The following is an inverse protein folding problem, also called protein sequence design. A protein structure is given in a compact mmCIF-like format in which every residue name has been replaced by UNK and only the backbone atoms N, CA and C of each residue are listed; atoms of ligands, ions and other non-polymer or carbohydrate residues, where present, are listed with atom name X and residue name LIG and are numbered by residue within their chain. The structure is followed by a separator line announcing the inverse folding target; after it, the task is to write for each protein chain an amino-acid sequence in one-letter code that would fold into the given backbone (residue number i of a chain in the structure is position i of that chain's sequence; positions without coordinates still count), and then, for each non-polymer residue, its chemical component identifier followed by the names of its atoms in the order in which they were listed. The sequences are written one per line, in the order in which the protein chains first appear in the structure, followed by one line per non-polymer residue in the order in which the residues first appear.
data_IF_237469501682
#
_entry.id   IF_237469501682
#
_cell.length_a   1.000
_cell.length_b   1.000
_cell.length_c   1.000
_cell.angle_alpha   90.00
_cell.angle_beta   90.00
_cell.angle_gamma   90.00
#
_symmetry.space_group_name_H-M   'P 1'
#
loop_
_entity.id
_entity.type
_entity.pdbx_description
1 polymer ?
#
# COMPACT_ATOMS: atom_id res chain seq x y z
N UNK A 1 -2.83 -12.52 11.02
CA UNK A 1 -3.03 -11.56 9.96
C UNK A 1 -3.21 -13.01 8.44
N UNK A 2 -3.05 -12.29 7.48
CA UNK A 2 -3.30 -13.31 5.90
C UNK A 2 -2.04 -13.12 5.39
N UNK A 3 -1.86 -14.23 4.65
CA UNK A 3 -1.27 -14.76 3.08
C UNK A 3 -1.78 -14.57 1.83
N UNK A 4 -1.15 -14.49 1.11
CA UNK A 4 -1.28 -14.63 -0.21
C UNK A 4 -2.15 -15.89 -0.85
N UNK A 5 -2.45 -16.40 -0.07
CA UNK A 5 -3.22 -18.10 -0.42
C UNK A 5 -3.06 -18.51 1.02
N UNK A 6 -4.47 -19.13 0.91
CA UNK A 6 -5.14 -19.58 1.93
C UNK A 6 -5.73 -21.18 1.64
N UNK A 7 -5.42 -22.11 1.96
CA UNK A 7 -5.88 -23.18 1.51
C UNK A 7 -6.41 -24.02 2.58
N UNK A 8 -7.83 -24.23 2.31
CA UNK A 8 -8.63 -24.39 3.26
C UNK A 8 -8.92 -25.99 3.13
N UNK A 9 -8.30 -26.75 2.32
CA UNK A 9 -8.03 -28.22 2.34
C UNK A 9 -6.86 -28.46 3.41
N UNK A 10 -7.48 -29.10 4.46
CA UNK A 10 -6.27 -29.64 6.19
C UNK A 10 -5.14 -30.40 5.32
N UNK A 11 -5.59 -31.56 4.31
CA UNK A 11 -4.50 -32.34 3.79
C UNK A 11 -3.75 -31.30 2.66
N UNK A 12 -4.21 -30.00 2.41
CA UNK A 12 -3.23 -29.33 1.36
C UNK A 12 -2.13 -29.18 1.47
N UNK A 13 -1.02 -28.93 0.30
CA UNK A 13 0.00 -28.92 0.72
C UNK A 13 0.88 -27.37 1.63
N UNK A 14 -0.26 -26.48 1.41
CA UNK A 14 -0.30 -24.95 1.55
C UNK A 14 -0.97 -24.69 2.92
N UNK A 15 -1.50 -25.78 3.56
CA UNK A 15 -2.35 -25.33 4.34
C UNK A 15 -1.55 -25.03 5.68
N UNK A 16 -1.69 -23.43 6.16
CA UNK A 16 -1.09 -22.86 7.39
C UNK A 16 -1.79 -23.46 8.47
N UNK A 17 -0.86 -22.72 9.31
CA UNK A 17 -1.45 -23.02 11.22
C UNK A 17 -2.40 -22.01 11.54
N UNK A 18 -3.85 -22.69 11.36
CA UNK A 18 -5.01 -21.42 11.66
C UNK A 18 -5.03 -21.74 12.94
N UNK A 19 -5.87 -20.92 13.15
CA UNK A 19 -5.97 -20.20 14.74
C UNK A 19 -7.19 -21.19 15.28
N UNK A 20 -8.26 -21.58 14.69
CA UNK A 20 -9.65 -22.44 14.92
C UNK A 20 -9.09 -23.76 14.77
N UNK A 21 -8.06 -24.40 14.54
CA UNK A 21 -7.54 -25.61 14.84
C UNK A 21 -7.64 -26.99 13.56
N UNK A 22 -8.16 -25.83 12.36
CA UNK A 22 -8.74 -26.50 10.99
C UNK A 22 -6.94 -26.53 10.00
N UNK A 23 -6.32 -25.82 10.58
CA UNK A 23 -4.98 -25.91 9.52
C UNK A 23 -4.14 -27.25 10.10
N UNK A 24 -2.64 -27.17 9.86
CA UNK A 24 -1.68 -27.80 10.28
C UNK A 24 -1.13 -27.36 11.18
N UNK A 25 -0.95 -28.34 12.45
CA UNK A 25 -0.25 -27.95 13.30
C UNK A 25 1.27 -27.69 13.08
N UNK A 26 1.99 -28.00 12.18
CA UNK A 26 3.78 -27.42 11.38
C UNK A 26 3.52 -26.94 10.68
N UNK A 27 2.54 -26.12 9.96
CA UNK A 27 1.72 -25.24 9.04
C UNK A 27 2.66 -24.21 8.90
N UNK A 28 2.50 -22.93 8.08
CA UNK A 28 3.03 -21.84 8.06
C UNK A 28 1.99 -20.49 8.97
N UNK A 29 2.73 -19.69 9.79
CA UNK A 29 2.03 -19.19 10.77
C UNK A 29 2.61 -17.69 11.01
N UNK A 30 2.82 -17.17 9.00
CA UNK A 30 3.26 -16.03 9.01
C UNK A 30 2.36 -15.25 8.61
N UNK A 31 1.58 -13.80 9.26
CA UNK A 31 1.48 -12.72 8.20
C UNK A 31 1.86 -11.90 7.50
N UNK A 32 1.12 -11.26 6.28
CA UNK A 32 1.94 -10.06 6.01
C UNK A 32 1.05 -8.88 5.35
N UNK A 33 1.77 -7.99 5.52
CA UNK A 33 1.82 -6.78 4.87
C UNK A 33 1.40 -6.46 3.22
N UNK A 34 2.49 -7.09 2.89
CA UNK A 34 2.86 -7.18 1.54
C UNK A 34 1.04 -7.02 0.17
N UNK A 35 1.29 -6.16 -0.46
CA UNK A 35 0.39 -6.32 -1.41
C UNK A 35 -1.26 -5.83 -0.51
N UNK A 36 -1.66 -5.28 0.45
CA UNK A 36 -2.12 -5.42 1.12
C UNK A 36 -3.25 -6.13 1.64
N UNK A 37 -2.41 -7.48 1.97
CA UNK A 37 -3.23 -8.68 2.17
C UNK A 37 -3.64 -8.32 3.46
N UNK A 38 -2.83 -8.35 4.81
CA UNK A 38 -3.91 -8.29 6.13
C UNK A 38 -4.94 -7.18 6.11
N UNK A 39 -4.35 -6.44 5.37
CA UNK A 39 -4.93 -4.98 5.77
C UNK A 39 -6.62 -5.00 5.20
N UNK A 40 -6.61 -5.20 3.95
CA UNK A 40 -7.38 -5.33 3.12
C UNK A 40 -8.86 -6.53 3.88
N UNK A 41 -8.34 -7.69 4.23
CA UNK A 41 -9.24 -8.41 4.66
C UNK A 41 -9.86 -7.79 5.90
N UNK A 42 -8.82 -7.09 6.90
CA UNK A 42 -9.35 -6.39 7.94
C UNK A 42 -9.82 -5.51 8.04
N UNK A 43 -10.03 -4.72 6.79
CA UNK A 43 -10.89 -3.71 6.64
C UNK A 43 -11.89 -4.31 6.39
N UNK A 44 -12.12 -5.31 5.01
CA UNK A 44 -13.43 -5.92 5.44
C UNK A 44 -14.60 -6.50 5.95
N UNK A 45 -13.71 -7.03 7.22
CA UNK A 45 -14.14 -7.63 8.35
C UNK A 45 -14.20 -6.64 9.17
N UNK A 46 -13.88 -5.66 9.70
CA UNK A 46 -14.67 -4.47 10.48
C UNK A 46 -15.55 -3.87 9.75
N UNK A 47 -15.82 -3.78 8.24
CA UNK A 47 -17.11 -2.97 7.56
C UNK A 47 -18.14 -4.06 7.88
N UNK A 48 -17.95 -5.15 7.75
CA UNK A 48 -19.32 -6.53 7.56
C UNK A 48 -19.26 -6.61 9.53
N UNK A 49 -18.87 -6.55 10.65
CA UNK A 49 -18.52 -6.15 11.86
C UNK A 49 -20.07 -5.79 12.20
N UNK A 50 -19.10 -4.18 10.89
CA UNK A 50 -20.25 -2.93 12.05
C UNK A 50 -21.25 -3.35 11.30
N UNK A 51 -21.64 -3.71 10.36
CA UNK A 51 -22.50 -3.93 8.81
C UNK A 51 -24.03 -5.06 9.90
N UNK A 52 -23.29 -6.10 10.82
CA UNK A 52 -23.90 -6.81 11.47
C UNK A 52 -24.22 -6.26 12.99
N UNK A 53 -23.61 -5.07 13.08
CA UNK A 53 -24.17 -4.48 14.53
C UNK A 53 -23.58 -5.36 15.86
N UNK A 54 -22.27 -5.31 15.02
CA UNK A 54 -21.26 -6.62 16.16
C UNK A 54 -22.37 -7.59 16.86
N UNK A 55 -23.49 -7.88 16.29
CA UNK A 55 -23.96 -9.49 17.06
C UNK A 55 -23.60 -10.82 16.33
N UNK A 56 -22.27 -10.51 14.97
CA UNK A 56 -21.80 -11.95 14.81
C UNK A 56 -20.53 -12.52 15.68
N UNK A 57 -20.56 -12.75 16.82
CA UNK A 57 -19.57 -13.38 17.67
C UNK A 57 -18.83 -13.89 17.00
N UNK A 58 -18.77 -14.57 16.17
CA UNK A 58 -17.33 -14.81 15.75
C UNK A 58 -17.03 -14.26 15.11
N UNK A 59 -17.57 -13.07 13.84
CA UNK A 59 -16.41 -12.18 13.22
C UNK A 59 -16.46 -11.21 14.06
N UNK A 60 -16.98 -10.70 14.88
CA UNK A 60 -16.42 -9.86 15.86
C UNK A 60 -14.99 -10.28 16.41
N UNK A 61 -15.31 -11.12 17.40
CA UNK A 61 -14.06 -12.10 18.00
C UNK A 61 -12.68 -11.94 16.85
N UNK A 62 -13.08 -12.44 15.61
CA UNK A 62 -11.79 -12.64 14.93
C UNK A 62 -11.58 -11.52 14.25
N UNK A 63 -12.00 -9.82 14.15
CA UNK A 63 -11.62 -9.27 13.59
C UNK A 63 -10.92 -8.44 15.20
N UNK A 64 -11.01 -8.59 16.32
CA UNK A 64 -10.43 -7.81 17.20
C UNK A 64 -9.53 -8.59 17.81
N UNK A 65 -9.47 -9.70 17.09
CA UNK A 65 -8.26 -10.57 17.38
C UNK A 65 -7.20 -10.36 16.22
N UNK A 66 -7.79 -10.18 15.01
CA UNK A 66 -6.66 -9.73 14.25
C UNK A 66 -6.03 -8.26 14.02
N UNK A 67 -6.70 -7.34 14.84
CA UNK A 67 -6.49 -6.00 14.78
C UNK A 67 -5.24 -6.14 16.04
N UNK A 68 -5.60 -6.83 16.97
CA UNK A 68 -4.60 -7.31 18.48
C UNK A 68 -3.05 -7.95 17.92
N UNK A 69 -3.08 -8.34 16.68
CA UNK A 69 -2.20 -8.79 16.17
C UNK A 69 -1.68 -7.93 15.28
N UNK A 70 -2.19 -7.08 14.37
CA UNK A 70 -1.23 -6.26 13.93
C UNK A 70 -0.60 -5.09 14.56
N UNK A 71 -1.33 -4.90 15.77
CA UNK A 71 -0.73 -3.68 16.69
C UNK A 71 1.08 -4.37 17.14
N UNK A 72 0.88 -5.81 17.13
CA UNK A 72 1.87 -5.96 17.86
C UNK A 72 2.88 -6.43 16.76
N UNK A 73 2.71 -6.23 15.46
CA UNK A 73 3.37 -6.22 14.14
C UNK A 73 4.25 -4.59 14.15
N UNK A 74 3.95 -3.52 15.12
CA UNK A 74 4.58 -2.48 14.91
C UNK A 74 6.03 -1.91 15.73
N UNK A 75 6.96 -1.86 15.11
CA UNK A 75 8.08 -1.15 15.87
C UNK A 75 7.96 -0.34 16.72
N UNK A 76 9.31 -0.17 17.90
CA UNK A 76 8.97 0.81 18.78
C UNK A 76 9.49 2.48 18.00
N UNK A 77 9.72 2.20 17.33
CA UNK A 77 9.82 3.80 15.77
C UNK A 77 8.50 3.94 15.42
N UNK A 78 8.21 3.29 15.56
CA UNK A 78 6.32 3.09 14.62
C UNK A 78 6.36 2.30 13.04
N UNK A 79 7.41 2.22 12.45
CA UNK A 79 7.50 1.16 11.25
C UNK A 79 6.80 -0.20 11.79
N UNK A 80 6.37 -0.84 10.24
CA UNK A 80 6.61 -2.05 10.58
C UNK A 80 7.06 -2.72 9.28
N UNK A 81 7.38 -4.53 9.78
CA UNK A 81 7.80 -5.60 8.71
C UNK A 81 6.82 -5.62 7.52
N UNK A 82 7.00 -6.17 6.57
CA UNK A 82 6.39 -7.17 5.30
C UNK A 82 5.36 -8.09 5.78
N UNK A 83 6.28 -8.85 6.83
CA UNK A 83 5.73 -10.06 7.22
C UNK A 83 6.31 -10.38 8.56
N UNK A 84 5.40 -10.74 9.62
CA UNK A 84 5.46 -11.08 10.82
C UNK A 84 4.98 -12.40 11.22
N UNK A 85 5.25 -12.90 12.56
CA UNK A 85 4.71 -14.00 13.19
C UNK A 85 4.89 -14.53 14.52
N UNK A 86 5.51 -13.63 15.08
CA UNK A 86 5.98 -12.91 16.51
C UNK A 86 5.66 -11.45 16.67
N UNK A 87 5.70 -10.76 17.73
CA UNK A 87 6.15 -9.65 18.19
C UNK A 87 7.69 -9.05 17.67
N UNK A 88 7.59 -8.07 16.74
CA UNK A 88 8.64 -7.35 16.13
C UNK A 88 9.39 -6.95 17.44
N UNK A 89 10.99 -7.65 16.99
CA UNK A 89 12.38 -7.44 17.82
C UNK A 89 12.19 -5.95 18.27
N UNK A 90 12.91 -5.45 19.51
CA UNK A 90 13.22 -3.90 20.15
C UNK A 90 14.19 -3.63 19.54
N UNK A 91 14.24 -2.50 18.55
CA UNK A 91 15.32 -1.67 18.12
C UNK A 91 15.71 -0.67 18.46
N UNK A 92 17.09 0.01 18.06
CA UNK A 92 17.46 1.14 18.90
C UNK A 92 16.19 2.36 18.17
N UNK A 93 16.31 3.47 18.46
CA UNK A 93 15.50 4.52 17.88
C UNK A 93 16.44 4.90 16.73
N UNK A 94 16.58 5.42 14.98
CA UNK A 94 17.34 6.20 14.39
C UNK A 94 16.65 6.83 13.93
N UNK A 95 17.86 7.99 13.19
CA UNK A 95 17.35 8.71 12.18
C UNK A 95 17.67 8.39 11.23
N UNK A 96 16.96 8.27 9.53
CA UNK A 96 17.78 7.82 8.44
C UNK A 96 18.64 7.99 7.97
N UNK A 97 19.80 7.33 7.38
CA UNK A 97 20.63 8.10 6.86
C UNK A 97 21.12 6.85 5.42
N UNK A 98 22.39 7.40 4.38
CA UNK A 98 22.70 7.00 3.57
C UNK A 98 23.75 5.64 4.24
N UNK A 99 23.60 4.08 3.57
CA UNK A 99 24.87 2.91 3.84
C UNK A 99 25.90 4.10 3.58
N UNK A 100 26.92 3.64 4.53
CA UNK A 100 28.41 4.02 4.35
C UNK A 100 29.30 2.37 4.22
N UNK A 101 28.51 1.38 3.58
CA UNK A 101 29.48 0.49 2.55
C UNK A 101 28.75 0.41 0.66
N UNK A 102 29.57 -0.40 0.08
CA UNK A 102 28.97 -0.55 -1.13
C UNK A 102 27.76 -1.60 -0.94
N UNK A 103 26.65 -0.80 -1.41
CA UNK A 103 25.78 -1.20 -1.32
C UNK A 103 24.98 -2.05 -2.82
N UNK A 104 25.95 -2.30 -3.74
CA UNK A 104 26.01 -2.48 -4.89
C UNK A 104 26.20 -4.39 -4.65
N UNK A 105 27.35 -3.97 -3.75
CA UNK A 105 28.22 -5.62 -3.86
C UNK A 105 27.84 -6.25 -2.05
N UNK A 106 27.30 -5.65 -0.99
CA UNK A 106 27.15 -6.12 -0.07
C UNK A 106 25.72 -6.00 0.25
N UNK A 107 25.36 -6.34 1.89
CA UNK A 107 24.03 -5.76 2.20
C UNK A 107 22.99 -6.47 2.02
N UNK A 108 23.62 -7.51 1.07
CA UNK A 108 21.99 -8.53 0.65
C UNK A 108 21.58 -9.79 1.72
N UNK A 109 20.48 -9.04 2.11
CA UNK A 109 19.73 -10.75 2.63
C UNK A 109 18.34 -11.17 2.13
N UNK A 110 18.60 -12.49 2.38
CA UNK A 110 16.89 -13.22 2.21
C UNK A 110 15.77 -13.05 2.67
N UNK A 111 16.21 -12.42 4.24
CA UNK A 111 14.76 -12.37 5.05
C UNK A 111 14.63 -11.07 4.71
N UNK A 112 14.72 -9.93 4.18
CA UNK A 112 14.37 -8.73 3.66
C UNK A 112 12.47 -8.10 4.66
N UNK A 113 11.56 -8.84 4.12
CA UNK A 113 10.57 -8.98 5.18
C UNK A 113 10.42 -8.69 6.24
N UNK A 114 11.38 -9.10 7.42
CA UNK A 114 11.64 -9.40 8.72
C UNK A 114 11.94 -7.46 9.20
N UNK A 115 12.32 -6.84 7.96
CA UNK A 115 12.66 -4.94 8.40
C UNK A 115 12.03 -4.24 7.80
N UNK A 116 11.81 -3.14 8.56
CA UNK A 116 11.11 -1.92 7.98
C UNK A 116 11.01 -1.75 6.79
N UNK A 117 9.10 -1.65 5.93
CA UNK A 117 8.98 -1.64 4.91
C UNK A 117 7.86 -0.69 4.70
N UNK A 118 8.14 -0.18 3.46
CA UNK A 118 7.24 1.21 2.80
C UNK A 118 6.53 0.42 1.73
N UNK A 119 6.93 -0.18 0.73
CA UNK A 119 7.14 -1.39 -0.57
C UNK A 119 5.14 -1.27 -0.48
N UNK A 120 4.57 -1.38 -1.87
CA UNK A 120 3.16 -1.87 -2.15
C UNK A 120 2.31 -1.08 -1.37
N UNK A 121 2.49 0.02 -0.59
CA UNK A 121 1.61 0.82 -0.44
C UNK A 121 1.47 0.75 1.05
N UNK A 122 2.27 0.24 1.80
CA UNK A 122 2.24 -0.16 3.19
C UNK A 122 1.71 0.75 4.51
N UNK A 123 2.35 2.01 4.34
CA UNK A 123 2.49 3.33 4.69
C UNK A 123 0.68 3.85 4.85
N UNK A 124 0.01 4.02 3.71
CA UNK A 124 -1.08 4.57 3.51
C UNK A 124 -2.20 3.31 3.57
N UNK A 125 -2.09 1.77 3.40
CA UNK A 125 -2.92 0.84 3.37
C UNK A 125 -2.76 0.74 5.23
N UNK A 126 -1.67 0.25 5.85
CA UNK A 126 -1.90 0.49 7.14
C UNK A 126 -2.46 1.25 8.26
N UNK A 127 -2.60 2.39 7.41
CA UNK A 127 -3.10 3.77 7.98
C UNK A 127 -3.90 3.61 7.85
N UNK A 128 -4.98 3.53 6.74
CA UNK A 128 -6.83 3.12 6.69
C UNK A 128 -7.03 1.90 7.15
N UNK A 129 -6.34 1.25 7.79
CA UNK A 129 -7.02 -0.23 8.57
C UNK A 129 -7.11 0.07 9.99
N UNK A 130 -5.91 0.73 10.36
CA UNK A 130 -5.91 1.16 12.15
C UNK A 130 -6.84 2.57 12.00
N UNK A 131 -6.81 3.27 11.36
CA UNK A 131 -8.07 4.35 11.59
C UNK A 131 -9.33 4.12 10.98
N UNK A 132 -9.62 3.13 10.47
CA UNK A 132 -10.97 2.50 10.14
C UNK A 132 -11.18 1.55 11.63
N UNK A 133 -9.97 0.93 12.22
CA UNK A 133 -10.57 0.43 13.75
C UNK A 133 -10.54 1.12 14.48
N UNK A 134 -9.77 2.33 14.28
CA UNK A 134 -10.36 3.47 15.33
C UNK A 134 -11.67 4.05 15.34
N UNK A 135 -11.89 4.46 14.71
CA UNK A 135 -13.27 4.98 14.00
C UNK A 135 -14.70 4.06 14.31
N UNK A 136 -14.44 2.55 14.14
CA UNK A 136 -15.52 1.27 14.62
C UNK A 136 -15.45 1.28 15.94
N UNK A 137 -14.37 0.78 16.47
CA UNK A 137 -14.81 0.07 17.52
C UNK A 137 -13.55 1.38 18.76
N UNK A 138 -13.40 2.23 18.40
CA UNK A 138 -12.75 3.66 19.87
C UNK A 138 -11.71 3.29 19.99
N UNK A 139 -10.83 1.62 19.31
CA UNK A 139 -9.48 1.56 20.12
C UNK A 139 -8.29 2.47 20.33
N UNK A 140 -8.40 3.28 20.97
CA UNK A 140 -7.15 3.97 20.97
C UNK A 140 -5.95 3.64 20.28
N UNK A 141 -5.40 2.55 21.18
CA UNK A 141 -4.31 1.91 20.62
C UNK A 141 -4.06 2.00 18.95
N UNK A 142 -5.24 1.80 18.06
CA UNK A 142 -5.33 1.80 17.03
C UNK A 142 -4.99 3.60 16.36
N UNK A 143 -5.12 4.42 16.82
CA UNK A 143 -5.11 5.64 16.53
C UNK A 143 -3.68 6.34 17.34
N UNK A 144 -3.03 5.91 18.12
CA UNK A 144 -1.73 6.13 18.50
C UNK A 144 -0.98 4.90 17.59
N UNK A 145 -1.25 4.13 16.98
CA UNK A 145 -0.44 3.45 15.94
C UNK A 145 -0.62 3.97 14.52
N UNK A 146 -1.26 4.51 14.07
CA UNK A 146 -1.15 5.31 13.06
C UNK A 146 -0.28 6.74 13.59
N UNK A 147 0.06 7.17 14.33
CA UNK A 147 0.73 8.63 14.93
C UNK A 147 1.84 8.19 14.71
N UNK A 148 2.41 7.08 15.68
CA UNK A 148 3.52 6.39 15.59
C UNK A 148 4.30 6.00 14.37
N UNK A 149 3.24 5.34 13.44
CA UNK A 149 3.60 5.32 11.94
C UNK A 149 3.93 6.87 11.64
N UNK A 150 3.39 7.61 11.72
CA UNK A 150 3.82 9.14 11.18
C UNK A 150 5.00 9.55 11.94
N UNK A 151 5.33 9.56 12.64
CA UNK A 151 6.40 10.04 13.32
C UNK A 151 7.75 8.52 12.71
N UNK A 152 7.24 7.50 12.25
CA UNK A 152 8.35 6.92 11.69
C UNK A 152 8.16 7.46 10.27
N UNK A 153 7.73 7.21 9.43
CA UNK A 153 7.77 8.21 8.09
C UNK A 153 8.78 9.71 8.35
N UNK A 154 8.31 10.35 9.33
CA UNK A 154 9.23 11.76 9.32
C UNK A 154 10.76 10.78 10.02
N UNK A 155 10.90 10.11 10.92
CA UNK A 155 12.49 9.95 10.89
C UNK A 155 12.84 8.99 9.87
N UNK A 156 12.19 8.12 8.96
CA UNK A 156 12.39 7.56 7.66
C UNK A 156 12.76 8.28 6.46
N UNK A 157 12.60 9.75 6.57
CA UNK A 157 13.34 10.57 5.34
C UNK A 157 14.61 10.87 5.32
N UNK A 158 15.08 10.26 4.10
CA UNK A 158 16.39 10.34 4.03
C UNK A 158 16.88 11.72 4.17
N UNK A 159 18.04 12.24 4.25
CA UNK A 159 18.67 13.86 4.39
C UNK A 159 19.07 14.01 2.92
N UNK A 160 19.59 15.23 2.31
CA UNK A 160 19.90 15.82 1.19
C UNK A 160 21.07 14.92 0.38
N UNK A 161 20.87 14.44 -0.72
CA UNK A 161 20.69 15.47 -1.79
C UNK A 161 18.95 15.09 -2.48
N UNK A 162 18.62 13.92 -0.96
CA UNK A 162 17.46 12.80 -1.72
C UNK A 162 16.04 13.21 -0.72
N UNK A 163 15.82 13.89 -0.27
CA UNK A 163 14.69 14.29 0.93
C UNK A 163 13.45 13.64 0.81
N UNK A 164 13.65 12.01 0.59
CA UNK A 164 12.45 11.23 0.08
C UNK A 164 12.50 9.54 0.86
N UNK A 165 12.21 8.70 0.26
CA UNK A 165 11.77 7.26 0.81
C UNK A 165 12.15 5.98 -0.05
N UNK A 166 12.35 4.83 0.76
CA UNK A 166 13.36 3.52 -0.35
C UNK A 166 11.86 2.69 0.44
N UNK A 167 12.04 1.35 -0.42
CA UNK A 167 10.87 0.77 -0.20
C UNK A 167 10.86 -0.54 0.95
N UNK A 168 12.83 -0.08 1.31
CA UNK A 168 12.65 -0.78 2.90
C UNK A 168 13.80 -0.24 3.06
N UNK A 169 14.03 -0.55 4.54
CA UNK A 169 15.39 -0.30 5.24
C UNK A 169 15.56 -1.02 6.64
N UNK A 170 17.21 -1.06 6.46
CA UNK A 170 17.55 -2.05 7.56
C UNK A 170 17.14 -1.29 8.86
N UNK A 171 17.85 -2.21 10.28
CA UNK A 171 17.46 -1.78 11.52
C UNK A 171 17.73 -0.42 11.90
N UNK A 172 19.00 0.26 10.72
CA UNK A 172 20.01 1.48 11.41
C UNK A 172 18.98 2.83 10.52
N UNK A 173 17.86 2.24 9.84
CA UNK A 173 17.43 3.08 9.01
C UNK A 173 17.44 3.75 7.53
N UNK A 174 18.87 2.49 7.37
CA UNK A 174 19.08 2.51 6.16
C UNK A 174 18.69 2.11 4.89
N UNK A 175 18.62 2.56 3.47
CA UNK A 175 17.74 1.71 2.55
C UNK A 175 18.66 0.55 2.23
N UNK A 176 17.83 -0.56 2.04
CA UNK A 176 18.41 -1.71 1.84
C UNK A 176 17.83 -2.95 0.46
N UNK A 177 18.37 -3.80 0.21
CA UNK A 177 17.61 -4.58 -0.74
C UNK A 177 16.52 -5.50 -0.54
N UNK A 178 15.71 -5.69 -1.30
CA UNK A 178 14.69 -6.62 -0.77
C UNK A 178 14.77 -8.07 -2.28
N UNK A 179 14.01 -7.68 -2.87
CA UNK A 179 14.61 -8.91 -4.10
C UNK A 179 15.77 -8.14 -4.99
N UNK A 180 16.13 -9.63 -5.72
CA UNK A 180 17.43 -9.61 -6.49
C UNK A 180 16.84 -8.17 -7.48
N UNK A 181 15.94 -7.52 -7.85
CA UNK A 181 15.93 -6.37 -8.62
C UNK A 181 15.44 -5.11 -8.16
N UNK A 182 15.48 -5.64 -6.80
CA UNK A 182 15.03 -4.31 -5.73
C UNK A 182 15.87 -3.35 -5.28
N UNK A 183 16.77 -2.73 -5.57
CA UNK A 183 18.43 -2.62 -4.76
C UNK A 183 17.82 -1.38 -3.46
N UNK A 184 18.72 -1.13 -2.71
CA UNK A 184 18.64 -0.05 -1.92
C UNK A 184 18.62 1.03 -2.91
N UNK A 185 17.18 2.12 -2.77
CA UNK A 185 17.55 3.36 -4.24
C UNK A 185 16.22 4.08 -2.96
N UNK A 186 16.24 5.01 -3.43
CA UNK A 186 15.05 6.24 -3.35
C UNK A 186 14.11 6.10 -4.49
N UNK A 187 12.65 5.71 -4.09
CA UNK A 187 12.06 5.18 -5.11
C UNK A 187 10.44 5.92 -4.96
N UNK A 188 10.44 6.14 -6.46
CA UNK A 188 9.08 7.06 -6.84
C UNK A 188 7.81 6.89 -5.88
N UNK A 189 7.07 5.60 -6.03
CA UNK A 189 5.80 5.20 -5.98
C UNK A 189 5.34 5.29 -3.87
N UNK A 190 6.29 4.73 -3.18
CA UNK A 190 6.59 4.89 -2.02
C UNK A 190 6.72 6.06 -1.11
N UNK A 191 7.89 7.06 -2.01
CA UNK A 191 7.46 8.50 -1.58
C UNK A 191 6.01 9.01 -1.89
N UNK A 192 5.43 8.94 -2.96
CA UNK A 192 4.13 9.39 -3.00
C UNK A 192 3.08 8.69 -2.33
N UNK A 193 3.31 7.15 -1.60
CA UNK A 193 2.35 6.99 -0.87
C UNK A 193 3.00 7.71 0.80
N UNK A 194 4.03 7.44 1.21
CA UNK A 194 4.29 8.75 2.19
C UNK A 194 3.83 10.13 2.29
N UNK A 195 3.73 10.75 1.13
CA UNK A 195 3.27 11.80 1.48
C UNK A 195 1.93 11.85 1.29
N UNK A 196 0.62 11.00 0.55
CA UNK A 196 -0.22 10.85 1.37
C UNK A 196 -1.02 10.18 2.13
N UNK A 197 0.02 10.02 2.89
CA UNK A 197 -0.05 9.31 4.15
C UNK A 197 0.19 10.31 5.48
N UNK A 198 1.01 10.85 5.16
CA UNK A 198 1.08 12.31 5.80
C UNK A 198 0.23 13.08 5.75
N UNK A 199 -0.27 13.44 5.15
CA UNK A 199 -1.34 14.06 4.19
C UNK A 199 -2.43 13.37 5.34
N UNK A 200 -2.78 12.70 5.02
CA UNK A 200 -3.93 11.83 5.10
C UNK A 200 -3.90 12.20 7.00
N UNK A 201 -3.15 11.95 7.66
CA UNK A 201 -2.48 12.33 9.12
C UNK A 201 -2.67 13.23 9.73
N UNK A 202 -2.30 14.63 9.20
CA UNK A 202 -2.35 15.94 9.63
C UNK A 202 -3.73 16.55 8.81
N UNK A 203 -4.62 15.88 7.95
CA UNK A 203 -5.79 16.56 8.13
C UNK A 203 -6.84 16.07 9.28
N UNK A 204 -6.37 14.55 9.69
CA UNK A 204 -7.47 13.74 10.42
C UNK A 204 -6.94 14.38 11.62
N UNK A 205 -6.02 15.17 11.86
CA UNK A 205 -5.52 15.33 13.60
C UNK A 205 -5.12 16.45 13.92
N UNK A 206 -4.72 16.87 13.03
CA UNK A 206 -4.74 18.51 12.74
C UNK A 206 -3.10 18.76 13.03
N UNK A 207 -2.22 18.14 13.29
CA UNK A 207 -0.62 18.08 13.72
C UNK A 207 0.18 18.40 12.92
N UNK A 208 0.60 19.71 12.61
CA UNK A 208 1.12 20.40 11.64
C UNK A 208 2.32 19.98 11.67
N UNK A 209 3.19 18.69 12.43
CA UNK A 209 4.21 18.32 12.36
C UNK A 209 4.45 17.21 11.07
N UNK A 210 3.35 16.27 10.71
CA UNK A 210 3.41 15.52 9.82
C UNK A 210 3.39 16.14 8.37
N UNK A 211 3.43 17.52 8.06
CA UNK A 211 3.14 18.27 6.84
C UNK A 211 5.10 18.63 6.84
N UNK A 212 5.85 18.73 8.24
CA UNK A 212 7.31 18.87 7.92
C UNK A 212 8.14 18.29 6.86
N UNK A 213 7.98 16.94 6.66
CA UNK A 213 9.15 16.44 5.33
C UNK A 213 8.45 16.63 4.07
N UNK A 214 7.27 17.52 4.14
CA UNK A 214 6.56 16.81 2.87
C UNK A 214 7.11 17.87 1.44
N UNK A 215 7.76 19.25 1.72
CA UNK A 215 8.13 20.26 0.92
C UNK A 215 9.42 20.10 0.21
N UNK A 216 10.28 19.40 1.02
CA UNK A 216 11.29 18.49 0.82
C UNK A 216 11.30 17.76 -0.44
N UNK A 217 10.53 16.63 -0.48
CA UNK A 217 10.05 15.58 -0.52
C UNK A 217 9.49 16.20 -2.45
N UNK A 218 8.78 16.72 -2.21
CA UNK A 218 8.08 17.64 -3.67
C UNK A 218 8.88 17.89 -4.01
N UNK A 219 9.94 19.07 -3.69
CA UNK A 219 11.08 19.42 -5.00
C UNK A 219 12.07 18.47 -5.41
N UNK A 220 12.09 17.28 -4.54
CA UNK A 220 12.76 16.10 -4.67
C UNK A 220 12.00 15.26 -6.14
N UNK A 221 10.68 15.20 -5.66
CA UNK A 221 9.96 14.83 -6.77
C UNK A 221 10.12 15.39 -8.04
N UNK A 222 9.79 16.81 -7.70
CA UNK A 222 10.02 17.84 -9.39
C UNK A 222 11.69 17.21 -10.21
N UNK A 223 12.22 17.52 -9.45
CA UNK A 223 13.82 17.35 -9.99
C UNK A 223 13.84 15.74 -10.43
N UNK A 224 13.23 15.15 -9.58
CA UNK A 224 13.25 13.89 -10.11
C UNK A 224 12.44 13.27 -11.75
N UNK A 225 11.27 14.36 -11.87
CA UNK A 225 10.36 13.69 -12.87
C UNK A 225 11.43 13.31 -14.39
N UNK A 226 10.99 12.42 -15.00
CA UNK A 226 11.73 11.96 -16.42
C UNK A 226 11.11 12.89 -17.25
N UNK A 227 11.79 12.88 -18.52
CA UNK A 227 11.22 13.35 -19.83
C UNK A 227 9.38 13.27 -19.76
N UNK A 228 9.37 12.19 -19.58
CA UNK A 228 7.71 11.91 -20.30
C UNK A 228 6.60 12.20 -19.27
N UNK A 229 7.32 12.74 -18.23
CA UNK A 229 6.09 13.11 -16.13
C UNK A 229 6.35 12.00 -15.92
N UNK A 230 6.64 10.78 -16.23
CA UNK A 230 6.89 10.04 -15.00
C UNK A 230 7.79 9.98 -14.25
N UNK A 231 8.01 9.47 -13.00
CA UNK A 231 9.43 8.88 -12.42
C UNK A 231 9.82 7.44 -12.61
N UNK A 232 10.91 7.28 -11.90
CA UNK A 232 11.61 6.56 -12.44
C UNK A 232 10.97 5.47 -11.06
N UNK A 233 11.18 4.09 -10.95
CA UNK A 233 10.69 3.13 -9.73
C UNK A 233 12.21 3.29 -8.78
N UNK A 234 13.20 3.28 -9.25
CA UNK A 234 14.48 3.71 -7.86
C UNK A 234 15.43 4.45 -8.64
N UNK A 235 15.90 5.27 -7.56
CA UNK A 235 16.75 6.63 -7.86
C UNK A 235 18.42 6.09 -7.30
N UNK A 236 19.53 5.75 -7.70
CA UNK A 236 20.36 5.57 -7.37
C UNK A 236 20.84 6.87 -6.10
N UNK A 237 21.15 6.27 -4.77
CA UNK A 237 21.57 6.83 -3.42
C UNK A 237 22.65 7.88 -3.99
N UNK A 238 21.89 8.99 -3.39
CA UNK A 238 23.14 10.11 -3.63
C UNK A 238 23.48 10.79 -4.48
N UNK A 239 23.07 10.28 -6.14
CA UNK A 239 23.90 10.84 -7.17
C UNK A 239 21.77 11.44 -7.48
N UNK A 240 20.87 10.56 -7.43
CA UNK A 240 19.71 10.89 -8.05
C UNK A 240 19.42 10.35 -8.82
N UNK A 241 20.34 9.67 -9.96
CA UNK A 241 20.39 8.81 -10.98
C UNK A 241 19.11 7.93 -11.23
N UNK A 242 17.88 8.36 -12.45
CA UNK A 242 17.16 7.17 -12.24
C UNK A 242 17.91 5.46 -12.42
N UNK A 243 17.38 4.53 -11.69
CA UNK A 243 18.19 3.49 -11.95
C UNK A 243 17.42 1.93 -12.17
N UNK A 244 17.80 1.18 -12.70
CA UNK A 244 17.35 0.30 -13.41
C UNK A 244 18.05 -0.66 -13.43
N UNK A 245 17.59 -2.13 -14.31
CA UNK A 245 17.82 -3.56 -13.95
C UNK A 245 17.76 -4.27 -15.20
N UNK A 246 19.01 -4.96 -15.77
CA UNK A 246 18.46 -5.69 -17.35
C UNK A 246 17.68 -6.72 -17.21
N UNK A 247 17.14 -7.34 -18.12
CA UNK A 247 15.71 -8.38 -18.30
C UNK A 247 16.29 -9.68 -17.45
N UNK A 248 17.05 -9.83 -17.68
CA UNK A 248 17.48 -11.43 -17.82
C UNK A 248 18.52 -11.77 -16.75
N UNK A 249 19.48 -10.44 -16.74
CA UNK A 249 20.52 -10.87 -15.38
C UNK A 249 20.45 -9.66 -14.06
N UNK A 250 19.45 -9.11 -14.15
CA UNK A 250 19.45 -8.21 -13.23
C UNK A 250 20.67 -7.15 -12.61
N UNK A 251 21.20 -7.03 -13.74
CA UNK A 251 22.22 -6.38 -13.47
C UNK A 251 21.96 -4.43 -13.59
N UNK A 252 22.41 -3.52 -12.72
CA UNK A 252 22.19 -2.06 -12.36
C UNK A 252 22.60 -1.83 -13.21
N UNK A 253 21.74 -0.96 -13.89
CA UNK A 253 21.76 -0.11 -15.41
C UNK A 253 21.43 1.01 -15.08
N UNK A 254 21.34 2.11 -15.73
CA UNK A 254 21.03 3.64 -16.16
C UNK A 254 19.74 3.30 -17.67
N UNK A 255 20.03 2.51 -18.06
CA UNK A 255 19.56 2.85 -19.57
C UNK A 255 18.07 1.81 -19.13
N UNK A 256 17.25 2.24 -19.76
CA UNK A 256 15.66 1.74 -19.44
C UNK A 256 15.22 1.23 -20.90
N UNK A 257 15.96 0.48 -22.01
CA UNK A 257 16.01 -0.03 -23.28
C UNK A 257 15.67 -1.71 -22.80
N UNK A 258 16.13 -2.06 -22.00
CA UNK A 258 16.25 -3.76 -21.65
C UNK A 258 15.98 -3.71 -20.41
N UNK A 259 14.56 -3.67 -19.91
CA UNK A 259 13.53 -3.89 -18.82
C UNK A 259 13.42 -5.22 -18.59
N UNK A 260 13.21 -5.67 -17.29
CA UNK A 260 12.59 -6.38 -16.86
C UNK A 260 10.67 -6.49 -17.04
N UNK A 261 10.35 -7.54 -18.06
CA UNK A 261 9.04 -7.32 -18.30
C UNK A 261 7.64 -7.76 -17.74
N UNK A 262 8.12 -8.31 -16.25
CA UNK A 262 7.22 -8.58 -14.98
C UNK A 262 7.33 -7.60 -14.39
N UNK A 263 7.66 -6.30 -13.90
CA UNK A 263 8.00 -5.31 -12.71
C UNK A 263 8.12 -4.32 -13.63
N UNK A 264 7.32 -2.59 -12.94
CA UNK A 264 7.19 -1.48 -13.51
C UNK A 264 8.37 -0.97 -13.27
N UNK A 265 9.10 -0.39 -13.76
CA UNK A 265 10.33 -0.26 -13.51
C UNK A 265 10.04 2.23 -14.07
N UNK A 266 8.89 1.80 -14.27
CA UNK A 266 8.06 3.57 -14.44
C UNK A 266 7.14 3.90 -13.65
N UNK A 267 6.77 4.55 -13.09
CA UNK A 267 5.28 4.98 -12.00
C UNK A 267 5.14 6.58 -12.60
N UNK A 268 3.49 6.73 -12.57
CA UNK A 268 2.97 8.01 -12.46
C UNK A 268 3.60 9.26 -11.93
N UNK A 269 3.57 10.29 -11.87
CA UNK A 269 4.07 11.08 -11.27
C UNK A 269 2.45 12.17 -10.86
N UNK A 270 2.58 11.76 -9.39
CA UNK A 270 1.03 12.68 -8.55
C UNK A 270 1.46 13.67 -8.30
N UNK A 271 3.06 14.20 -8.69
CA UNK A 271 3.21 15.45 -7.82
C UNK A 271 2.42 16.88 -7.80
N UNK A 272 1.59 17.03 -8.67
CA UNK A 272 0.37 18.26 -9.05
C UNK A 272 -0.52 17.98 -7.58
N UNK A 273 -1.25 16.75 -7.91
CA UNK A 273 -2.20 16.67 -7.12
C UNK A 273 -1.63 16.11 -5.28
N UNK A 274 -0.45 15.76 -5.36
CA UNK A 274 0.18 16.04 -3.77
C UNK A 274 0.25 17.09 -3.20
N UNK A 275 1.17 18.29 -4.49
CA UNK A 275 1.42 19.82 -3.83
C UNK A 275 0.25 20.22 -3.27
N UNK A 276 -1.23 20.61 -4.59
CA UNK A 276 -2.09 20.88 -4.37
C UNK A 276 -2.80 20.64 -3.03
N UNK A 277 -2.82 18.74 -2.59
CA UNK A 277 -3.50 18.44 -1.25
C UNK A 277 -2.66 19.24 -0.52
N UNK A 278 -1.26 19.36 -0.31
CA UNK A 278 -0.30 19.57 0.82
C UNK A 278 -0.67 21.22 0.90
N UNK A 279 -1.24 21.98 0.19
CA UNK A 279 -1.07 23.65 -0.11
C UNK A 279 -2.93 23.74 0.73
N UNK A 280 -3.55 22.64 0.02
CA UNK A 280 -4.87 22.80 1.08
C UNK A 280 -4.88 22.50 2.47
N UNK A 281 -3.96 21.27 2.70
CA UNK A 281 -4.10 20.80 4.05
C UNK A 281 -3.45 21.88 5.29
N UNK A 282 -2.25 22.13 5.03
CA UNK A 282 -1.67 23.58 5.47
C UNK A 282 -2.04 24.53 5.22
N UNK A 283 -3.61 25.18 4.98
CA UNK A 283 -4.34 26.22 5.23
C UNK A 283 -5.35 25.79 5.55
N UNK A 284 -5.28 24.74 6.56
CA UNK A 284 -6.47 24.16 6.99
C UNK A 284 -7.90 24.03 6.30
N UNK A 285 -7.87 23.76 4.82
CA UNK A 285 -8.85 23.84 4.51
C UNK A 285 -9.55 22.28 4.43
N UNK A 286 -10.84 21.78 4.63
CA UNK A 286 -10.95 20.73 4.48
C UNK A 286 -11.39 20.42 3.27
N UNK A 287 -11.15 19.21 2.73
CA UNK A 287 -11.92 18.31 1.43
C UNK A 287 -12.90 19.34 1.03
N UNK A 288 -13.34 19.79 0.26
CA UNK A 288 -14.09 19.61 -0.31
C UNK A 288 -15.29 18.71 -1.45
N UNK A 289 -16.12 17.89 -0.35
CA UNK A 289 -16.94 16.65 -0.54
C UNK A 289 -18.35 17.55 -1.28
N UNK A 290 -17.79 17.86 -3.06
CA UNK A 290 -18.98 18.10 -3.57
C UNK A 290 -19.29 16.23 -3.78
N UNK A 291 -20.58 15.91 -3.17
CA UNK A 291 -20.78 14.88 -2.81
C UNK A 291 -21.59 14.44 -4.41
N UNK A 292 -21.22 13.08 -5.41
CA UNK A 292 -22.38 13.21 -6.88
C UNK A 292 -23.47 12.82 -6.09
N UNK A 293 -24.65 13.67 -6.66
CA UNK A 293 -25.80 13.67 -6.42
C UNK A 293 -26.83 12.23 -6.55
N UNK A 294 -27.60 11.87 -5.89
CA UNK A 294 -28.34 10.52 -6.01
C UNK A 294 -28.45 10.15 -7.49
N UNK A 295 -29.15 11.39 -7.74
CA UNK A 295 -29.24 11.09 -9.03
C UNK A 295 -28.49 10.64 -10.45
N UNK A 296 -27.32 11.31 -10.49
CA UNK A 296 -26.29 11.07 -11.32
C UNK A 296 -25.61 9.93 -10.82
N UNK A 297 -25.66 9.28 -9.26
CA UNK A 297 -25.17 7.81 -9.05
C UNK A 297 -26.05 6.71 -9.69
N UNK A 298 -27.50 6.99 -9.21
CA UNK A 298 -28.33 6.47 -10.31
C UNK A 298 -28.65 6.07 -11.58
N UNK A 299 -28.46 7.17 -12.12
CA UNK A 299 -27.60 7.06 -14.05
C UNK A 299 -26.45 6.28 -14.09
N UNK A 300 -25.80 6.77 -13.42
CA UNK A 300 -23.94 5.69 -13.56
C UNK A 300 -24.69 4.07 -13.19
N UNK A 301 -25.02 3.63 -11.95
CA UNK A 301 -25.64 2.55 -11.54
C UNK A 301 -26.45 1.76 -12.86
N UNK A 302 -27.33 2.29 -13.22
CA UNK A 302 -28.63 1.63 -14.29
C UNK A 302 -27.38 1.77 -15.81
N UNK A 303 -26.42 2.26 -15.86
CA UNK A 303 -25.42 2.31 -17.41
C UNK A 303 -24.70 0.89 -16.93
N UNK A 304 -23.77 0.53 -15.96
CA UNK A 304 -23.22 0.05 -15.67
C UNK A 304 -23.71 -1.25 -15.16
N UNK A 305 -24.88 -1.76 -14.90
CA UNK A 305 -25.87 -2.83 -14.90
C UNK A 305 -26.36 -3.28 -16.24
N UNK A 306 -26.37 -2.10 -17.29
CA UNK A 306 -27.07 -2.19 -18.45
C UNK A 306 -25.62 -2.92 -19.56
N UNK A 307 -24.06 -2.53 -18.93
CA UNK A 307 -23.28 -3.26 -19.54
C UNK A 307 -22.98 -4.97 -19.19
N UNK A 308 -23.26 -5.27 -18.42
CA UNK A 308 -23.71 -6.92 -18.10
C UNK A 308 -24.32 -7.45 -19.45
N UNK A 309 -23.26 -8.40 -19.99
CA UNK A 309 -23.70 -9.89 -20.41
C UNK A 309 -25.25 -10.10 -20.42
N UNK A 310 -25.50 -11.47 -20.75
CA UNK A 310 -26.58 -12.57 -20.43
C UNK A 310 -26.20 -13.06 -19.54
N UNK A 311 -25.16 -13.38 -19.29
CA UNK A 311 -24.52 -14.25 -18.14
C UNK A 311 -24.01 -13.51 -16.70
N UNK A 312 -24.37 -12.06 -16.57
CA UNK A 312 -24.03 -11.30 -15.37
C UNK A 312 -22.53 -11.03 -15.51
N UNK A 313 -21.79 -10.54 -16.74
CA UNK A 313 -20.10 -10.33 -16.55
C UNK A 313 -20.31 -8.93 -16.96
N UNK A 314 -19.59 -8.42 -16.95
CA UNK A 314 -18.89 -7.30 -17.14
C UNK A 314 -17.38 -7.77 -18.13
N UNK A 315 -17.86 -8.09 -19.59
CA UNK A 315 -16.61 -9.11 -20.15
C UNK A 315 -15.68 -7.09 -21.15
N UNK A 316 -14.50 -7.27 -21.01
CA UNK A 316 -13.70 -6.61 -21.77
C UNK A 316 -13.19 -7.22 -22.67
N UNK A 317 -13.14 -6.45 -23.99
CA UNK A 317 -12.28 -6.87 -25.06
C UNK A 317 -10.71 -6.12 -24.77
N UNK A 318 -9.46 -7.17 -25.02
CA UNK A 318 -8.38 -6.21 -25.21
C UNK A 318 -8.11 -5.60 -26.72
N UNK A 319 -7.91 -3.70 -25.95
CA UNK A 319 -7.45 -3.33 -27.22
C UNK A 319 -5.76 -3.46 -28.08
N UNK A 320 -5.51 -4.39 -27.88
CA UNK A 320 -3.95 -4.90 -28.46
C UNK A 320 -2.74 -4.09 -27.61
N UNK A 321 -2.83 -3.44 -26.77
CA UNK A 321 -1.83 -2.85 -25.69
C UNK A 321 -1.81 -3.64 -24.84
N UNK A 322 -0.13 -4.36 -24.32
CA UNK A 322 0.55 -5.11 -23.15
C UNK A 322 0.00 -4.72 -21.99
N UNK A 323 -0.53 -5.93 -21.65
CA UNK A 323 -0.69 -6.16 -20.07
C UNK A 323 0.50 -6.11 -19.32
N UNK A 324 0.94 -5.18 -18.24
CA UNK A 324 2.27 -5.56 -17.93
C UNK A 324 1.70 -7.27 -16.67
N UNK A 325 2.22 -7.79 -16.47
CA UNK A 325 2.35 -9.32 -16.04
C UNK A 325 1.40 -9.77 -15.98
N UNK A 326 0.68 -10.02 -17.02
CA UNK A 326 -0.66 -10.89 -17.52
C UNK A 326 -0.01 -11.79 -19.03
N UNK A 327 -1.05 -12.77 -19.11
CA UNK A 327 -0.83 -13.34 -19.97
C UNK A 327 -1.30 -12.41 -21.62
N UNK A 328 -0.57 -13.07 -22.35
CA UNK A 328 -0.25 -12.32 -24.14
C UNK A 328 -2.24 -12.82 -24.62
N UNK A 329 -2.58 -11.71 -24.50
CA UNK A 329 -4.22 -11.51 -25.09
C UNK A 329 -3.82 -10.92 -26.61
N UNK A 330 -4.76 -11.78 -27.64
CA UNK A 330 -4.63 -11.15 -28.69
C UNK A 330 -5.54 -9.84 -28.80
N UNK A 331 -5.40 -8.55 -29.71
CA UNK A 331 -6.42 -7.86 -29.72
C UNK A 331 -7.82 -8.14 -30.18
N UNK A 332 -8.71 -7.72 -29.46
CA UNK A 332 -10.00 -8.19 -29.32
C UNK A 332 -10.65 -9.41 -28.38
N UNK A 333 -9.73 -10.28 -27.93
CA UNK A 333 -9.98 -11.15 -27.22
C UNK A 333 -10.71 -10.77 -26.00
N UNK A 334 -11.63 -11.93 -25.39
CA UNK A 334 -12.63 -11.17 -24.53
C UNK A 334 -12.09 -11.72 -23.07
N UNK A 335 -12.41 -10.92 -22.16
CA UNK A 335 -11.70 -11.41 -20.57
C UNK A 335 -12.45 -10.35 -19.49
N UNK A 336 -12.09 -10.81 -18.40
CA UNK A 336 -12.89 -10.36 -17.02
C UNK A 336 -11.74 -9.57 -16.37
N UNK A 337 -11.97 -8.48 -16.68
CA UNK A 337 -11.04 -7.33 -15.95
C UNK A 337 -11.13 -7.33 -14.48
N UNK A 338 -10.37 -7.49 -13.56
CA UNK A 338 -10.87 -7.24 -12.14
C UNK A 338 -11.14 -5.99 -11.86
N UNK A 339 -9.84 -5.05 -12.79
CA UNK A 339 -10.25 -3.41 -12.68
C UNK A 339 -11.51 -2.74 -13.27
N UNK A 340 -12.03 -3.52 -14.15
CA UNK A 340 -13.34 -2.80 -14.72
C UNK A 340 -14.70 -3.65 -13.85
N UNK A 341 -14.47 -4.82 -12.92
CA UNK A 341 -15.15 -5.38 -11.90
C UNK A 341 -15.11 -4.60 -10.67
N UNK A 342 -14.07 -4.46 -10.29
CA UNK A 342 -13.79 -3.34 -8.78
C UNK A 342 -14.50 -1.86 -9.67
N UNK A 343 -13.93 -1.28 -10.47
CA UNK A 343 -14.82 0.14 -10.90
C UNK A 343 -16.12 -0.22 -10.70
N UNK A 344 -16.68 -0.95 -11.38
CA UNK A 344 -18.03 -1.28 -11.47
C UNK A 344 -19.17 -1.30 -10.38
N UNK A 345 -18.55 -2.53 -9.14
CA UNK A 345 -18.70 -2.94 -7.81
C UNK A 345 -19.06 -1.61 -6.76
N UNK A 346 -17.69 -0.79 -7.14
CA UNK A 346 -17.68 0.51 -6.38
C UNK A 346 -18.75 1.43 -6.60
N UNK A 347 -19.28 1.24 -7.80
CA UNK A 347 -20.23 2.63 -8.61
C UNK A 347 -21.60 2.17 -7.96
N UNK A 348 -21.53 0.77 -8.18
CA UNK A 348 -23.30 0.26 -7.57
C UNK A 348 -23.32 1.02 -5.79
N UNK A 349 -22.38 0.22 -5.54
CA UNK A 349 -21.91 0.24 -3.80
C UNK A 349 -22.20 1.47 -3.29
N UNK A 350 -21.60 2.62 -4.55
CA UNK A 350 -21.96 4.28 -4.15
C UNK A 350 -22.89 4.51 -4.26
N UNK A 351 -23.72 4.17 -5.09
CA UNK A 351 -25.21 4.75 -5.25
C UNK A 351 -26.49 3.95 -4.23
N UNK A 352 -26.35 2.46 -3.84
CA UNK A 352 -26.77 1.92 -3.03
C UNK A 352 -26.70 2.30 -1.37
N UNK A 353 -25.60 2.88 -1.13
CA UNK A 353 -24.73 4.05 -0.11
C UNK A 353 -25.92 5.32 -0.15
N UNK A 354 -25.69 5.82 -1.00
CA UNK A 354 -26.50 7.13 -0.99
C UNK A 354 -27.66 6.93 -1.20
N UNK A 355 -28.30 5.92 -1.80
CA UNK A 355 -29.78 5.65 -2.10
C UNK A 355 -30.15 6.10 -0.13
N UNK A 356 -29.48 4.69 0.40
CA UNK A 356 -29.84 4.20 1.66
C UNK A 356 -30.02 5.67 2.96
N UNK A 357 -29.03 6.07 2.81
CA UNK A 357 -29.00 7.44 3.18
C UNK A 357 -30.06 8.87 3.05
N UNK A 358 -30.78 8.34 1.93
CA UNK A 358 -31.76 9.30 1.76
C UNK A 358 -33.14 8.95 2.21
N UNK A 359 -33.03 7.45 2.52
CA UNK A 359 -34.70 6.66 2.88
C UNK A 359 -34.56 6.87 4.19
N UNK A 360 -33.46 6.97 4.95
CA UNK A 360 -33.84 7.80 6.51
C UNK A 360 -33.49 8.86 6.88
#
# INVERSE_FOLDING_TARGET
GWQASIDFNPAGRNTGLYRHGNGKKKGKNNSSLDDDKTQAALRLLIAVDQALEFRNERIHEGTLYAIDHLLTAQFPNGGFPQVWREPVPHEAIVKASFPDYDWRTEGRIKEYWDYYTLNDGLAGTVTETLWQAWETYQDQRCREAVLKLGDFLILAQLPEPQPAWAQQYNFQLQPMWARKFEPPAITGSETQDVISTLLFIAEKTGEQRFLTPIPAALRWMERSELPDGQMARFYELQTNRPLYMTRNTYELTYDDSDLPTHYGFKVGSDRQRLQAEFDRVSRGKKAETRGTSVKTLAKNAARVVLELDAEGRWITSHDGKPLVGQPKLKPGEQFISSRVFCQNLRRLGDYVMAAHRNER
#
